data_IF_415152560813
#
_entry.id   IF_415152560813
#
_cell.length_a   1.000
_cell.length_b   1.000
_cell.length_c   1.000
_cell.angle_alpha   90.00
_cell.angle_beta   90.00
_cell.angle_gamma   90.00
#
_symmetry.space_group_name_H-M   'P 1'
#
loop_
_entity.id
_entity.type
_entity.pdbx_description
1 polymer ?
#
# COMPACT_ATOMS: atom_id res chain seq x y z
N UNK A 1 3.03 2.79 -8.97
CA UNK A 1 1.68 3.32 -8.13
C UNK A 1 1.65 4.26 -7.26
N UNK A 2 2.90 3.87 -6.05
CA UNK A 2 3.06 4.74 -4.81
C UNK A 2 3.66 6.14 -5.44
N UNK A 3 4.23 6.54 -6.34
CA UNK A 3 4.99 7.63 -6.85
C UNK A 3 3.79 8.64 -7.54
N UNK A 4 2.87 7.93 -7.66
CA UNK A 4 1.85 8.63 -8.77
C UNK A 4 1.20 9.65 -7.47
N UNK A 5 1.20 9.21 -5.88
CA UNK A 5 0.23 9.86 -4.91
C UNK A 5 1.14 10.97 -4.27
N UNK A 6 2.35 11.07 -4.51
CA UNK A 6 3.20 11.88 -3.65
C UNK A 6 2.99 13.50 -4.17
N UNK A 7 2.41 13.46 -5.17
CA UNK A 7 1.86 15.33 -5.63
C UNK A 7 1.18 15.60 -4.52
N UNK A 8 0.34 14.96 -4.18
CA UNK A 8 -1.26 15.24 -3.05
C UNK A 8 -0.40 14.78 -1.53
N UNK A 9 0.74 13.89 -1.55
CA UNK A 9 1.01 13.38 0.50
C UNK A 9 2.54 13.63 0.10
N UNK A 10 3.04 14.47 -0.05
CA UNK A 10 4.45 14.79 0.00
C UNK A 10 5.00 14.60 1.03
N UNK A 11 6.43 13.35 1.00
CA UNK A 11 7.12 12.44 2.04
C UNK A 11 8.45 12.96 1.69
N UNK A 12 9.26 13.22 3.15
CA UNK A 12 10.62 13.64 2.42
C UNK A 12 11.30 12.32 2.10
N UNK A 13 12.48 11.99 1.69
CA UNK A 13 13.39 10.87 1.28
C UNK A 13 13.27 9.60 1.94
N UNK A 14 13.50 10.10 2.89
CA UNK A 14 13.61 9.17 4.32
C UNK A 14 12.64 8.30 4.80
N UNK A 15 11.43 9.19 4.36
CA UNK A 15 10.42 8.18 4.76
C UNK A 15 9.61 7.46 3.76
N UNK A 16 10.31 7.78 2.34
CA UNK A 16 9.69 6.71 1.43
C UNK A 16 10.91 5.55 1.60
N UNK A 17 12.16 5.88 1.98
CA UNK A 17 13.11 4.57 2.16
C UNK A 17 12.70 3.59 3.45
N UNK A 18 12.20 4.14 4.68
CA UNK A 18 11.31 3.46 5.69
C UNK A 18 10.28 2.82 4.86
N UNK A 19 9.40 3.26 3.71
CA UNK A 19 8.18 2.70 3.67
C UNK A 19 8.90 1.58 2.35
N UNK A 20 10.25 1.59 2.00
CA UNK A 20 10.68 0.32 0.76
C UNK A 20 10.97 -0.77 1.73
N UNK A 21 11.79 -0.26 3.21
CA UNK A 21 11.91 -1.47 4.25
C UNK A 21 10.53 -1.87 4.95
N UNK A 22 9.55 -1.78 4.28
CA UNK A 22 8.48 -1.90 4.59
C UNK A 22 7.99 -1.82 6.45
N UNK A 23 8.69 -0.75 6.62
CA UNK A 23 8.54 0.11 8.01
C UNK A 23 6.70 0.71 8.03
N UNK A 24 6.34 0.21 9.36
CA UNK A 24 4.91 0.91 9.56
C UNK A 24 5.23 2.49 9.54
N UNK A 25 4.67 3.39 8.84
CA UNK A 25 4.46 4.51 8.97
C UNK A 25 3.54 5.41 10.04
N UNK A 26 4.16 5.75 10.84
CA UNK A 26 3.51 6.80 12.15
C UNK A 26 3.12 7.75 11.75
N UNK A 27 3.45 8.59 10.86
CA UNK A 27 2.95 9.91 9.73
C UNK A 27 1.66 10.33 9.45
N UNK A 28 0.37 10.97 9.98
CA UNK A 28 -0.45 11.03 9.00
C UNK A 28 0.03 11.04 7.30
N UNK A 29 0.93 11.93 6.92
CA UNK A 29 0.50 12.12 5.63
C UNK A 29 1.54 10.52 4.88
N UNK A 30 2.26 9.91 5.44
CA UNK A 30 3.20 8.57 5.26
C UNK A 30 1.50 8.07 4.80
N UNK A 31 0.85 7.83 5.77
CA UNK A 31 -0.89 7.13 5.99
C UNK A 31 -1.50 7.20 4.83
N UNK A 32 -1.85 8.79 4.34
CA UNK A 32 -2.42 9.37 3.39
C UNK A 32 -1.74 8.59 1.76
N UNK A 33 -0.58 8.68 1.93
CA UNK A 33 -0.08 8.13 0.49
C UNK A 33 0.04 6.53 0.33
N UNK A 34 -0.05 6.21 1.55
CA UNK A 34 -0.33 4.54 1.29
C UNK A 34 -1.63 4.23 0.91
N UNK A 35 -2.59 5.29 1.64
CA UNK A 35 -3.50 4.50 1.03
C UNK A 35 -4.35 5.00 0.17
N UNK A 36 -3.75 5.81 -0.50
CA UNK A 36 -3.58 6.66 -2.05
C UNK A 36 -3.53 5.23 -3.36
N UNK A 37 -2.26 5.06 -2.70
CA UNK A 37 -1.23 3.74 -3.52
C UNK A 37 -2.44 2.44 -3.39
N UNK A 38 -3.32 2.23 -2.35
CA UNK A 38 -4.19 1.01 -2.37
C UNK A 38 -5.11 1.30 -3.04
N UNK A 39 -5.85 2.82 -2.80
CA UNK A 39 -7.11 2.47 -3.97
C UNK A 39 -6.97 2.87 -5.09
N UNK A 40 -5.93 3.43 -5.77
CA UNK A 40 -5.01 3.44 -7.06
C UNK A 40 -5.07 1.73 -7.78
N UNK A 41 -4.31 0.96 -6.77
CA UNK A 41 -3.81 -0.13 -6.87
C UNK A 41 -4.95 -0.75 -7.20
N UNK A 42 -6.37 -1.24 -6.29
CA UNK A 42 -7.59 -1.90 -6.09
C UNK A 42 -7.70 -2.42 -4.72
N UNK A 43 -6.52 -2.71 -4.09
CA UNK A 43 -6.77 -3.57 -2.92
C UNK A 43 -7.96 -2.20 -1.64
N UNK A 44 -7.89 -1.18 -1.60
CA UNK A 44 -8.86 -0.53 -0.76
C UNK A 44 -10.23 -0.11 -1.90
N UNK A 45 -11.53 0.16 -1.40
CA UNK A 45 -12.55 0.15 -1.96
C UNK A 45 -13.15 1.74 -1.63
N UNK A 46 -13.92 2.09 -2.43
CA UNK A 46 -14.48 3.60 -2.50
C UNK A 46 -14.41 4.31 -0.33
N UNK A 47 -15.29 2.61 -0.05
CA UNK A 47 -15.45 2.89 1.59
C UNK A 47 -14.02 3.26 2.45
N UNK A 48 -13.34 2.95 1.78
CA UNK A 48 -11.83 3.09 2.02
C UNK A 48 -11.78 1.58 3.40
N UNK A 49 -12.56 0.53 2.24
CA UNK A 49 -12.19 -1.04 3.04
C UNK A 49 -11.35 -1.64 2.53
N UNK A 50 -11.14 -2.90 2.45
CA UNK A 50 -9.91 -3.67 1.84
C UNK A 50 -10.67 -4.46 1.04
N UNK A 51 -10.62 -4.41 -0.09
CA UNK A 51 -11.22 -5.34 -1.38
C UNK A 51 -10.41 -6.46 -1.07
N UNK A 52 -11.17 -7.39 -0.12
CA UNK A 52 -10.62 -8.87 0.12
C UNK A 52 -10.72 -9.88 -1.29
N UNK A 53 -11.15 -9.71 -2.35
CA UNK A 53 -11.16 -10.39 -3.92
C UNK A 53 -10.12 -10.20 -5.05
N UNK A 54 -9.56 -8.66 -4.76
CA UNK A 54 -8.34 -8.44 -5.44
C UNK A 54 -7.15 -8.24 -4.36
N UNK A 55 -6.92 -8.36 -3.31
CA UNK A 55 -6.24 -8.35 -2.07
C UNK A 55 -5.41 -9.98 -2.15
N UNK A 56 -6.62 -11.03 -2.46
CA UNK A 56 -6.08 -12.25 -2.38
C UNK A 56 -5.47 -12.56 -3.84
N UNK A 57 -5.91 -12.34 -4.87
CA UNK A 57 -5.75 -12.23 -6.00
C UNK A 57 -3.91 -12.03 -5.94
N UNK A 58 -4.12 -10.91 -5.96
CA UNK A 58 -2.51 -10.22 -6.02
C UNK A 58 -1.59 -10.98 -4.68
N UNK A 59 -2.11 -11.36 -3.52
CA UNK A 59 -1.27 -12.25 -2.93
C UNK A 59 -0.83 -13.43 -3.28
N UNK A 60 -1.72 -13.99 -4.12
CA UNK A 60 -1.18 -15.08 -4.88
C UNK A 60 0.14 -14.88 -5.95
N UNK A 61 0.15 -13.63 -6.60
CA UNK A 61 0.83 -13.40 -7.73
C UNK A 61 2.15 -12.44 -7.28
N UNK A 62 2.24 -12.45 -5.83
CA UNK A 62 3.23 -11.72 -5.05
C UNK A 62 4.06 -12.76 -4.02
N UNK A 63 3.21 -14.19 -3.83
CA UNK A 63 3.58 -14.78 -2.72
C UNK A 63 4.64 -15.94 -2.91
N UNK A 64 5.29 -15.45 -4.07
CA UNK A 64 5.76 -17.33 -4.74
C UNK A 64 5.73 -18.47 -4.74
N UNK A 65 4.16 -18.83 -4.12
CA UNK A 65 3.86 -19.74 -3.49
C UNK A 65 3.60 -20.54 -2.17
N UNK A 66 4.08 -19.31 -1.44
CA UNK A 66 3.95 -19.39 -0.43
C UNK A 66 2.13 -19.72 0.61
N UNK A 67 1.92 -21.38 0.68
CA UNK A 67 0.96 -21.78 0.75
C UNK A 67 0.37 -21.09 2.39
N UNK A 68 1.32 -20.89 3.66
CA UNK A 68 1.15 -20.50 4.82
C UNK A 68 0.60 -19.32 5.15
N UNK A 69 -0.67 -18.96 4.22
CA UNK A 69 -1.40 -17.43 4.39
C UNK A 69 -2.33 -17.16 5.23
N UNK A 70 -3.01 -18.13 6.00
CA UNK A 70 -3.72 -18.69 6.60
C UNK A 70 -3.33 -18.94 8.47
#
# INVERSE_FOLDING_TARGET
IAMNCTKKYPLEVHEILDLQKSKVPTKKTAKCLLACAYRLEGSMNEKGLLDYEHMMKTADLLADGDEKRL
#
